data_IF_164830549396
#
_entry.id   IF_164830549396
#
_cell.length_a   1.000
_cell.length_b   1.000
_cell.length_c   1.000
_cell.angle_alpha   90.00
_cell.angle_beta   90.00
_cell.angle_gamma   90.00
#
_symmetry.space_group_name_H-M   'P 1'
#
loop_
_entity.id
_entity.type
_entity.pdbx_description
1 polymer ?
#
# COMPACT_ATOMS: atom_id res chain seq x y z
N UNK A 1 22.77 8.11 -15.84
CA UNK A 1 21.87 8.61 -13.83
C UNK A 1 22.59 10.32 -14.06
N UNK A 2 23.30 11.07 -12.97
CA UNK A 2 23.60 12.40 -12.84
C UNK A 2 23.32 12.96 -14.08
N UNK A 3 23.80 12.53 -15.35
CA UNK A 3 23.94 13.52 -16.32
C UNK A 3 22.47 14.31 -17.00
N UNK A 4 21.30 13.06 -17.65
CA UNK A 4 20.05 12.52 -17.71
C UNK A 4 19.46 13.64 -16.84
N UNK A 5 19.55 13.80 -15.50
CA UNK A 5 18.57 14.24 -14.71
C UNK A 5 19.29 15.96 -14.80
N UNK A 6 20.16 15.43 -14.84
CA UNK A 6 20.70 17.61 -14.62
C UNK A 6 20.45 17.94 -16.00
N UNK A 7 20.32 17.36 -17.44
CA UNK A 7 20.13 17.75 -18.75
C UNK A 7 18.48 18.18 -18.50
N UNK A 8 17.93 17.63 -17.84
CA UNK A 8 16.11 17.44 -17.77
C UNK A 8 15.97 18.70 -16.51
N UNK A 9 16.68 18.66 -15.38
CA UNK A 9 16.76 20.11 -14.60
C UNK A 9 17.20 21.09 -15.00
N UNK A 10 17.65 21.67 -15.96
CA UNK A 10 18.03 22.30 -16.85
C UNK A 10 17.30 22.48 -17.63
N UNK A 11 16.93 22.05 -18.46
CA UNK A 11 15.77 22.56 -19.31
C UNK A 11 14.67 22.41 -19.08
N UNK A 12 14.17 22.48 -17.82
CA UNK A 12 12.65 22.87 -17.32
C UNK A 12 13.39 24.49 -16.43
N UNK A 13 14.36 24.98 -15.74
CA UNK A 13 14.99 26.09 -15.46
C UNK A 13 15.06 26.50 -16.53
N UNK A 14 15.75 26.76 -17.38
CA UNK A 14 15.47 27.62 -19.29
C UNK A 14 13.88 28.11 -18.94
N UNK A 15 13.13 26.92 -18.95
CA UNK A 15 11.73 27.25 -19.27
C UNK A 15 11.33 28.05 -18.20
N UNK A 16 11.58 28.89 -16.92
CA UNK A 16 11.27 29.53 -15.56
C UNK A 16 10.10 28.39 -14.94
N UNK A 17 10.57 27.03 -15.13
CA UNK A 17 9.62 26.29 -14.02
C UNK A 17 10.58 25.82 -12.81
N UNK A 18 9.68 26.26 -11.90
CA UNK A 18 10.38 25.76 -10.42
C UNK A 18 9.49 24.21 -10.32
N UNK A 19 10.89 23.02 -10.08
CA UNK A 19 10.90 21.99 -9.59
C UNK A 19 11.69 21.30 -9.06
N UNK A 20 11.52 20.37 -7.82
CA UNK A 20 12.25 19.60 -7.05
C UNK A 20 12.44 18.07 -7.86
N UNK A 21 13.49 17.73 -7.91
CA UNK A 21 13.63 16.03 -7.85
C UNK A 21 13.79 15.59 -7.01
N UNK A 22 13.05 14.20 -6.42
CA UNK A 22 13.48 13.29 -5.37
C UNK A 22 14.37 12.60 -5.65
N UNK A 23 16.01 13.00 -5.28
CA UNK A 23 17.23 12.07 -5.39
C UNK A 23 16.85 10.49 -5.60
N UNK A 24 16.25 10.23 -4.45
CA UNK A 24 16.05 8.98 -4.20
C UNK A 24 15.17 7.95 -5.20
N UNK A 25 14.17 8.79 -5.89
CA UNK A 25 13.18 8.39 -6.69
C UNK A 25 13.98 7.87 -7.97
N UNK A 26 15.02 8.20 -8.15
CA UNK A 26 15.95 8.10 -9.55
C UNK A 26 15.92 6.66 -9.72
N UNK A 27 15.14 5.78 -10.52
CA UNK A 27 15.47 3.93 -10.89
C UNK A 27 15.72 4.22 -12.64
N UNK A 28 16.36 3.26 -13.05
CA UNK A 28 17.36 2.97 -14.02
C UNK A 28 16.82 2.00 -14.66
N UNK A 29 16.16 1.27 -15.08
CA UNK A 29 15.42 -0.15 -15.96
C UNK A 29 15.67 -0.37 -17.68
N UNK A 30 16.40 -0.79 -18.02
CA UNK A 30 17.76 -0.38 -19.48
C UNK A 30 17.61 0.95 -19.47
N UNK A 31 17.49 1.16 -20.70
CA UNK A 31 17.66 2.70 -21.32
C UNK A 31 16.86 3.72 -21.05
N UNK A 32 16.08 3.61 -19.86
CA UNK A 32 14.57 4.55 -19.30
C UNK A 32 15.15 4.82 -18.15
N UNK A 33 15.19 5.87 -17.54
CA UNK A 33 14.74 6.93 -16.23
C UNK A 33 13.81 7.19 -15.93
N UNK A 34 13.31 6.45 -14.73
CA UNK A 34 12.07 7.22 -14.04
C UNK A 34 12.50 8.11 -12.74
N UNK A 35 11.54 8.76 -12.15
CA UNK A 35 12.29 9.29 -11.80
C UNK A 35 10.53 10.18 -10.48
N UNK A 36 10.86 10.91 -9.52
CA UNK A 36 9.53 11.85 -9.35
C UNK A 36 10.08 13.38 -8.99
N UNK A 37 8.66 14.18 -9.38
CA UNK A 37 9.43 15.40 -8.79
C UNK A 37 8.23 15.98 -8.72
N UNK A 38 8.33 17.44 -7.84
CA UNK A 38 7.55 18.01 -7.49
C UNK A 38 7.74 19.54 -7.95
N UNK A 39 6.24 19.92 -8.76
CA UNK A 39 6.51 21.12 -9.41
C UNK A 39 5.18 21.63 -9.24
N UNK A 40 5.68 22.65 -8.10
CA UNK A 40 5.01 23.76 -6.93
C UNK A 40 4.67 22.73 -6.01
N UNK A 41 2.89 22.16 -5.92
CA UNK A 41 2.13 21.46 -4.56
C UNK A 41 2.14 20.20 -4.97
N UNK A 42 2.17 19.71 -6.57
CA UNK A 42 2.06 18.30 -7.53
C UNK A 42 3.49 17.51 -7.17
N UNK A 43 2.79 16.75 -6.83
CA UNK A 43 3.67 15.47 -7.39
C UNK A 43 3.65 14.72 -8.32
N UNK A 44 4.40 13.98 -9.59
CA UNK A 44 4.61 14.30 -10.83
C UNK A 44 5.40 13.07 -11.09
N UNK A 45 5.09 12.09 -12.00
CA UNK A 45 6.18 11.25 -12.23
C UNK A 45 6.78 11.54 -13.10
N UNK A 46 8.15 11.14 -13.46
CA UNK A 46 8.79 11.66 -15.28
C UNK A 46 9.19 10.34 -16.06
N UNK A 47 9.45 10.26 -17.07
CA UNK A 47 10.21 8.87 -17.65
C UNK A 47 11.51 9.67 -18.64
N UNK A 48 12.17 9.54 -18.27
CA UNK A 48 13.42 9.67 -19.79
C UNK A 48 13.64 8.78 -20.44
N UNK A 49 14.02 8.99 -21.96
CA UNK A 49 13.78 7.68 -22.67
C UNK A 49 14.96 8.28 -24.40
N UNK A 50 15.15 7.28 -24.70
CA UNK A 50 16.17 7.63 -25.95
C UNK A 50 15.06 7.52 -26.88
N UNK A 51 15.37 9.03 -28.12
CA UNK A 51 14.55 9.28 -29.02
C UNK A 51 14.31 7.93 -30.23
N UNK A 52 15.18 7.03 -30.11
CA UNK A 52 15.06 5.57 -30.85
C UNK A 52 14.61 4.70 -29.77
N UNK A 53 13.74 4.60 -29.08
CA UNK A 53 14.03 3.76 -28.08
C UNK A 53 12.36 2.34 -29.02
N UNK A 54 13.31 1.35 -28.70
CA UNK A 54 12.58 0.15 -28.83
C UNK A 54 11.24 -0.30 -27.60
N UNK A 55 11.83 -0.01 -26.20
CA UNK A 55 10.78 -0.56 -25.56
C UNK A 55 9.50 0.24 -25.25
N UNK A 56 8.72 -0.45 -24.87
CA UNK A 56 7.16 -0.24 -24.73
C UNK A 56 6.78 0.39 -23.52
N UNK A 57 7.76 0.78 -22.09
CA UNK A 57 7.42 0.75 -21.11
C UNK A 57 6.96 1.59 -20.68
N UNK A 58 7.01 2.96 -21.60
CA UNK A 58 6.02 4.12 -21.30
C UNK A 58 4.64 3.96 -21.63
N UNK A 59 4.10 2.81 -22.75
CA UNK A 59 3.20 3.03 -23.46
C UNK A 59 1.63 3.07 -23.05
N UNK A 60 2.12 2.07 -21.48
CA UNK A 60 0.43 2.09 -20.50
C UNK A 60 -0.06 3.03 -19.72
N UNK A 61 1.35 4.12 -19.77
CA UNK A 61 0.74 5.07 -18.63
C UNK A 61 0.50 6.14 -19.61
N UNK A 62 -0.64 7.23 -18.72
CA UNK A 62 -1.21 7.91 -19.14
C UNK A 62 -0.44 10.00 -18.82
N UNK A 63 0.11 10.11 -19.74
CA UNK A 63 1.46 11.49 -19.92
C UNK A 63 0.08 12.48 -19.79
N UNK A 64 0.51 13.62 -19.15
CA UNK A 64 -0.09 14.62 -19.60
C UNK A 64 1.05 15.90 -20.37
N UNK A 65 1.88 15.46 -20.27
CA UNK A 65 2.79 16.25 -21.15
C UNK A 65 4.40 15.57 -21.46
N UNK A 66 4.48 15.69 -22.59
CA UNK A 66 5.60 15.10 -23.60
C UNK A 66 6.27 16.14 -24.56
N UNK A 67 7.56 15.33 -24.74
CA UNK A 67 8.96 16.58 -24.97
C UNK A 67 10.14 16.07 -25.57
N UNK A 68 10.85 16.87 -26.11
CA UNK A 68 12.14 16.30 -26.39
C UNK A 68 13.45 16.78 -25.76
N UNK A 69 14.19 16.56 -24.77
CA UNK A 69 15.02 17.39 -24.05
C UNK A 69 16.13 17.86 -24.84
N UNK A 70 16.73 16.61 -25.71
CA UNK A 70 17.74 16.99 -26.89
C UNK A 70 17.56 16.07 -28.25
N UNK A 71 18.69 15.86 -29.27
CA UNK A 71 18.52 15.07 -30.49
C UNK A 71 18.41 13.94 -30.17
N UNK A 72 18.32 12.82 -28.91
CA UNK A 72 19.17 11.86 -28.39
C UNK A 72 17.81 11.50 -27.11
N UNK A 73 17.15 12.07 -26.60
CA UNK A 73 16.03 12.17 -25.52
C UNK A 73 14.93 12.53 -25.46
N UNK A 74 14.45 11.85 -24.96
CA UNK A 74 12.62 12.30 -25.16
C UNK A 74 12.49 12.62 -23.20
N UNK A 75 11.20 13.17 -23.08
CA UNK A 75 10.85 12.94 -21.80
C UNK A 75 9.03 12.56 -22.10
N UNK A 76 8.63 12.14 -21.05
CA UNK A 76 7.09 11.78 -20.46
C UNK A 76 6.75 12.53 -19.11
N UNK A 77 6.04 13.86 -18.57
CA UNK A 77 5.47 13.29 -17.51
C UNK A 77 4.21 13.09 -17.07
N UNK A 78 3.65 12.39 -16.05
CA UNK A 78 2.38 11.72 -15.77
C UNK A 78 2.16 12.12 -14.53
N UNK A 79 0.56 12.50 -14.02
CA UNK A 79 0.14 12.86 -12.76
C UNK A 79 0.15 11.32 -12.36
N UNK A 80 0.19 11.79 -10.82
CA UNK A 80 0.43 10.75 -9.86
C UNK A 80 -0.95 10.17 -9.49
N UNK A 81 -1.96 9.50 -10.66
CA UNK A 81 -3.51 9.25 -10.76
C UNK A 81 -3.31 7.30 -10.14
N UNK A 82 -4.65 7.00 -10.04
CA UNK A 82 -5.02 5.34 -10.51
C UNK A 82 -4.49 4.56 -11.13
N UNK A 83 -4.41 5.08 -12.60
CA UNK A 83 -3.83 4.38 -13.91
C UNK A 83 -2.08 4.01 -13.35
N UNK A 84 -1.58 5.36 -13.68
CA UNK A 84 -0.26 5.49 -13.77
C UNK A 84 0.46 4.91 -12.07
N UNK A 85 -0.04 5.28 -10.97
CA UNK A 85 -0.16 4.15 -9.88
C UNK A 85 -0.49 2.57 -10.43
N UNK A 86 -1.24 2.46 -10.96
CA UNK A 86 -0.90 0.49 -11.51
C UNK A 86 -0.45 0.00 -12.02
N UNK A 87 0.20 1.46 -13.18
CA UNK A 87 1.35 0.54 -13.99
C UNK A 87 2.69 0.68 -13.38
N UNK A 88 3.20 2.08 -12.66
CA UNK A 88 3.99 1.78 -11.81
C UNK A 88 4.18 0.73 -11.02
N UNK A 89 3.78 0.01 -10.06
CA UNK A 89 3.64 -1.23 -9.41
C UNK A 89 3.69 -2.61 -10.61
N UNK A 90 3.23 -2.76 -11.35
CA UNK A 90 3.83 -3.62 -12.52
C UNK A 90 5.39 -3.40 -13.28
N UNK A 91 5.94 -2.13 -13.58
CA UNK A 91 6.80 -1.80 -14.07
C UNK A 91 7.92 -1.81 -12.46
N UNK A 92 8.09 -1.44 -12.09
CA UNK A 92 8.75 -1.34 -10.52
C UNK A 92 7.96 -1.92 -9.57
N UNK A 93 8.16 -3.62 -9.30
CA UNK A 93 7.88 -4.40 -8.64
C UNK A 93 8.01 -3.72 -6.87
N UNK A 94 9.32 -3.06 -6.96
CA UNK A 94 9.16 -3.04 -5.04
C UNK A 94 7.91 -1.71 -4.72
N UNK A 95 7.43 -1.03 -5.48
CA UNK A 95 6.41 -0.48 -5.32
C UNK A 95 5.02 -1.00 -4.92
N UNK A 96 4.70 -2.10 -5.09
CA UNK A 96 3.88 -3.53 -4.85
C UNK A 96 3.80 -4.00 -3.61
N UNK A 97 3.14 -4.14 -2.86
CA UNK A 97 2.99 -4.67 -1.53
C UNK A 97 3.67 -6.43 -1.46
N UNK A 98 3.78 -6.77 -0.56
CA UNK A 98 3.98 -8.43 -0.75
C UNK A 98 3.87 -8.93 0.88
N UNK A 99 3.17 -10.54 0.57
CA UNK A 99 2.60 -10.72 2.28
C UNK A 99 3.89 -10.87 2.78
N UNK A 100 3.71 -11.08 4.32
CA UNK A 100 4.90 -10.74 5.56
C UNK A 100 5.36 -12.16 5.95
N UNK A 101 4.05 -12.85 5.98
CA UNK A 101 4.73 -14.21 6.58
C UNK A 101 4.30 -14.40 8.23
N UNK A 102 5.69 -14.30 8.52
CA UNK A 102 6.24 -14.25 10.30
C UNK A 102 6.94 -13.47 10.29
N UNK A 103 6.90 -12.32 9.75
CA UNK A 103 8.44 -11.53 9.85
C UNK A 103 7.59 -10.23 10.99
N UNK A 104 8.47 -10.46 11.54
CA UNK A 104 8.26 -9.38 12.60
C UNK A 104 8.21 -7.78 12.26
N UNK A 105 6.88 -7.17 12.57
CA UNK A 105 6.03 -6.16 11.83
C UNK A 105 5.84 -4.86 12.40
N UNK A 106 5.66 -3.66 11.52
CA UNK A 106 4.91 -2.66 12.65
C UNK A 106 4.01 -2.09 11.40
N UNK A 107 2.81 -2.26 12.36
CA UNK A 107 1.91 -1.06 11.53
C UNK A 107 2.03 0.80 11.16
N UNK A 108 2.26 1.14 10.45
CA UNK A 108 2.40 2.74 10.38
C UNK A 108 1.01 3.18 9.32
N UNK A 109 0.21 3.09 10.04
CA UNK A 109 -1.32 3.91 9.15
C UNK A 109 -1.38 5.56 8.89
N UNK A 110 -1.44 5.58 8.05
CA UNK A 110 -1.50 7.15 7.53
C UNK A 110 -2.83 7.63 6.80
N UNK A 111 -3.24 8.09 7.49
CA UNK A 111 -4.96 8.78 7.00
C UNK A 111 -4.82 9.74 6.45
N UNK A 112 -3.76 10.61 5.71
CA UNK A 112 -3.41 12.04 5.05
C UNK A 112 -2.57 11.81 4.32
N UNK A 113 -2.33 10.43 4.09
CA UNK A 113 -1.36 10.17 2.71
C UNK A 113 -0.07 10.81 2.32
N UNK A 114 0.19 11.43 3.43
CA UNK A 114 1.62 12.33 3.36
C UNK A 114 2.42 11.35 4.68
N UNK A 115 2.22 11.06 5.88
CA UNK A 115 3.09 10.62 6.42
C UNK A 115 4.02 8.93 6.04
N UNK A 116 3.90 8.23 5.27
CA UNK A 116 4.25 7.23 4.49
C UNK A 116 6.06 7.59 4.43
N UNK A 117 6.79 9.07 3.72
CA UNK A 117 7.67 9.22 3.70
C UNK A 117 8.77 8.75 4.96
N UNK A 118 7.94 9.44 5.81
CA UNK A 118 8.39 9.81 7.47
C UNK A 118 8.64 8.12 7.68
N UNK A 119 7.48 7.84 7.84
CA UNK A 119 7.31 6.21 8.10
C UNK A 119 8.48 5.37 7.38
N UNK A 120 8.83 5.38 6.28
CA UNK A 120 9.87 4.53 5.57
C UNK A 120 11.52 5.05 5.91
N UNK A 121 11.37 6.58 6.71
CA UNK A 121 12.92 7.06 6.97
C UNK A 121 12.85 6.48 8.66
N UNK A 122 12.02 5.97 9.29
CA UNK A 122 12.08 5.62 10.96
C UNK A 122 12.38 4.07 10.70
N UNK A 123 11.37 3.25 9.99
CA UNK A 123 11.60 1.89 9.82
C UNK A 123 12.92 1.28 9.17
N UNK A 124 13.32 2.06 8.37
CA UNK A 124 14.60 1.72 7.91
C UNK A 124 16.02 2.11 9.25
N UNK A 125 15.58 2.95 9.87
CA UNK A 125 16.76 3.27 11.16
C UNK A 125 16.58 2.11 11.91
N UNK A 126 15.37 1.21 12.01
CA UNK A 126 15.15 0.39 13.20
C UNK A 126 15.16 -1.20 12.68
N UNK A 127 15.01 -1.10 11.24
CA UNK A 127 15.42 -2.30 10.81
C UNK A 127 13.93 -3.40 11.07
N UNK A 128 12.80 -2.76 10.87
CA UNK A 128 11.78 -3.55 11.05
C UNK A 128 10.84 -3.33 10.08
N UNK A 129 10.04 -4.82 9.28
CA UNK A 129 9.12 -4.43 8.39
C UNK A 129 8.14 -3.95 8.52
N UNK A 130 7.84 -2.69 7.38
CA UNK A 130 6.63 -1.73 7.48
C UNK A 130 5.44 -2.75 6.47
N UNK A 131 4.31 -2.55 7.50
CA UNK A 131 2.92 -2.59 6.59
C UNK A 131 2.62 -0.91 6.44
N UNK A 132 2.91 -0.52 5.54
CA UNK A 132 2.64 0.85 4.98
C UNK A 132 1.40 1.35 4.20
N UNK A 133 0.74 0.00 4.14
CA UNK A 133 -0.52 0.77 3.55
C UNK A 133 -2.06 0.15 4.79
N UNK A 134 -1.99 1.13 5.57
CA UNK A 134 -2.75 0.18 6.86
C UNK A 134 -4.09 1.24 7.06
N UNK A 135 -5.15 0.73 6.55
CA UNK A 135 -6.40 1.93 7.38
C UNK A 135 -7.50 0.55 7.45
N UNK A 136 -8.58 1.56 8.58
CA UNK A 136 -9.37 0.59 8.67
C UNK A 136 -10.83 1.13 7.69
N UNK A 137 -11.73 0.19 7.59
CA UNK A 137 -12.93 0.87 6.78
C UNK A 137 -13.54 2.11 7.46
N UNK A 138 -13.55 2.21 8.73
CA UNK A 138 -14.12 3.29 9.60
C UNK A 138 -13.28 4.17 9.14
N UNK A 139 -12.16 4.33 8.80
CA UNK A 139 -10.90 5.83 9.02
C UNK A 139 -10.78 5.76 7.35
N UNK A 140 -11.08 5.34 6.36
CA UNK A 140 -11.22 5.58 4.97
C UNK A 140 -12.29 6.10 4.82
N UNK A 141 -13.81 5.64 5.25
CA UNK A 141 -14.83 6.94 5.60
C UNK A 141 -14.92 7.84 5.66
N UNK A 142 -14.36 7.75 6.88
CA UNK A 142 -13.92 9.34 7.56
C UNK A 142 -13.17 10.54 6.55
N UNK A 143 -12.04 9.84 6.45
CA UNK A 143 -11.05 10.50 5.15
C UNK A 143 -11.94 10.36 3.49
N UNK A 144 -12.79 10.44 3.21
CA UNK A 144 -13.29 10.01 2.06
C UNK A 144 -12.14 9.51 0.87
N UNK A 145 -11.77 8.72 1.44
CA UNK A 145 -10.31 7.83 0.90
C UNK A 145 -10.89 6.28 0.43
N UNK A 146 -10.57 5.90 -0.55
CA UNK A 146 -10.86 4.54 -0.94
C UNK A 146 -9.67 3.92 -0.72
N UNK A 147 -10.01 2.26 -0.44
CA UNK A 147 -8.62 1.40 -0.46
C UNK A 147 -7.67 1.74 -1.73
N UNK A 148 -8.14 1.87 -2.93
CA UNK A 148 -7.33 2.46 -3.75
C UNK A 148 -6.32 3.25 -3.59
N UNK A 149 -6.78 4.58 -2.76
CA UNK A 149 -6.48 5.92 -2.56
C UNK A 149 -5.02 5.18 -1.49
N UNK A 150 -5.17 4.87 -0.61
CA UNK A 150 -4.36 4.35 0.01
C UNK A 150 -3.01 3.46 -0.30
N UNK A 151 -3.37 2.43 -1.17
CA UNK A 151 -2.40 1.74 -1.99
C UNK A 151 -1.57 2.26 -2.51
N UNK A 152 -2.15 3.62 -3.46
CA UNK A 152 -1.28 4.26 -4.78
C UNK A 152 -0.31 5.06 -3.78
N UNK A 153 -1.11 5.79 -2.82
CA UNK A 153 -0.06 7.05 -1.67
C UNK A 153 1.10 6.77 -1.29
N UNK A 154 1.12 5.24 -0.99
CA UNK A 154 1.80 4.39 -0.38
C UNK A 154 2.94 3.62 -1.29
N UNK A 155 2.05 3.27 -2.51
CA UNK A 155 2.96 3.06 -3.80
C UNK A 155 4.24 4.46 -4.43
N UNK A 156 3.69 5.64 -4.16
CA UNK A 156 4.26 6.70 -4.38
C UNK A 156 5.15 6.88 -3.50
N UNK A 157 4.99 6.94 -2.17
CA UNK A 157 5.91 7.31 -1.09
C UNK A 157 7.24 6.24 -1.46
N UNK A 158 7.44 5.09 -1.80
CA UNK A 158 7.91 3.83 -1.80
C UNK A 158 8.79 4.35 -2.75
N UNK A 159 7.94 4.52 -3.95
CA UNK A 159 9.04 5.50 -5.08
C UNK A 159 9.67 6.41 -4.76
N UNK A 160 9.33 7.62 -4.07
CA UNK A 160 9.92 8.27 -3.77
C UNK A 160 11.10 8.83 -3.40
N UNK A 161 11.15 7.33 -1.88
CA UNK A 161 12.03 7.54 -0.77
C UNK A 161 13.03 5.91 -1.39
N UNK A 162 13.05 5.47 -2.79
CA UNK A 162 13.67 4.80 -3.31
C UNK A 162 13.51 3.45 -2.52
N UNK A 163 12.72 3.05 -1.36
CA UNK A 163 12.49 1.36 -0.43
C UNK A 163 12.09 0.61 -1.23
N UNK A 164 12.95 -0.32 -1.31
CA UNK A 164 13.11 -1.85 -1.81
C UNK A 164 13.22 -2.98 -1.05
N UNK A 165 12.95 -2.30 -0.16
CA UNK A 165 12.79 -3.73 1.56
C UNK A 165 11.81 -4.23 1.02
N UNK A 166 10.79 -3.31 0.50
CA UNK A 166 9.26 -4.34 0.62
C UNK A 166 8.31 -3.83 1.82
N UNK A 167 7.45 -4.09 1.67
CA UNK A 167 6.41 -3.51 2.50
C UNK A 167 5.37 -3.98 2.18
N UNK A 168 4.21 -4.64 3.82
CA UNK A 168 3.24 -5.00 3.51
C UNK A 168 1.61 -3.86 3.54
N UNK A 169 0.61 -4.42 2.88
CA UNK A 169 -0.91 -3.56 3.02
C UNK A 169 -1.60 -4.14 3.75
N UNK A 170 -2.14 -3.98 5.09
CA UNK A 170 -3.15 -4.43 5.79
C UNK A 170 -4.74 -3.63 6.29
N UNK A 171 -5.66 -4.05 5.74
CA UNK A 171 -7.19 -3.91 5.84
C UNK A 171 -7.35 -3.96 6.97
N UNK A 172 -7.63 -3.00 7.81
CA UNK A 172 -7.71 -2.51 9.27
C UNK A 172 -9.09 -3.10 9.84
N UNK A 173 -9.51 -4.11 10.66
CA UNK A 173 -11.13 -4.27 11.21
C UNK A 173 -11.82 -4.02 9.97
N UNK A 174 -11.84 -5.50 9.47
CA UNK A 174 -12.83 -5.74 8.18
C UNK A 174 -13.88 -6.75 9.01
N UNK A 175 -14.95 -6.18 8.87
CA UNK A 175 -16.46 -7.07 9.28
C UNK A 175 -17.28 -7.60 8.27
N UNK A 176 -16.98 -6.97 6.94
CA UNK A 176 -17.73 -7.32 5.91
C UNK A 176 -17.28 -7.94 4.38
N UNK A 177 -17.87 -9.29 3.71
CA UNK A 177 -17.59 -9.40 2.37
C UNK A 177 -17.16 -8.42 1.87
N UNK A 178 -17.85 -7.44 1.57
CA UNK A 178 -17.68 -5.97 0.70
C UNK A 178 -16.66 -5.71 0.50
N UNK A 179 -16.19 -5.45 2.28
CA UNK A 179 -14.84 -4.60 2.44
C UNK A 179 -13.58 -5.39 2.21
N UNK A 180 -13.65 -6.90 2.40
CA UNK A 180 -12.76 -7.81 2.56
C UNK A 180 -12.43 -7.67 0.55
N UNK A 181 -13.49 -7.82 -0.15
CA UNK A 181 -13.63 -8.02 -1.41
C UNK A 181 -13.18 -5.87 -1.94
N UNK A 182 -13.53 -5.47 -1.70
CA UNK A 182 -13.09 -4.11 -2.18
C UNK A 182 -11.34 -3.78 -2.00
N UNK A 183 -11.10 -4.01 -0.83
CA UNK A 183 -9.41 -4.00 -0.51
C UNK A 183 -8.63 -5.28 -1.19
N UNK A 184 -9.26 -6.48 -1.29
CA UNK A 184 -8.54 -7.29 -2.19
C UNK A 184 -8.30 -6.79 -3.39
N UNK A 185 -9.29 -6.25 -4.17
CA UNK A 185 -9.52 -5.35 -5.43
C UNK A 185 -8.21 -4.55 -6.02
N UNK A 186 -8.08 -3.90 -4.50
CA UNK A 186 -7.24 -2.74 -4.25
C UNK A 186 -5.44 -3.17 -4.20
N UNK A 187 -5.47 -4.42 -4.22
CA UNK A 187 -4.06 -5.22 -3.54
C UNK A 187 -3.83 -5.10 -2.10
N UNK A 188 -4.75 -5.40 -1.58
CA UNK A 188 -4.22 -5.21 0.19
C UNK A 188 -3.82 -6.95 0.16
N UNK A 189 -2.60 -6.95 1.48
CA UNK A 189 -1.76 -8.47 1.24
C UNK A 189 -1.88 -9.00 2.62
N UNK A 190 -2.81 -7.90 4.00
CA UNK A 190 -2.71 -8.69 5.08
C UNK A 190 -4.17 -8.10 5.42
N UNK A 191 -5.41 -8.78 6.57
CA UNK A 191 -6.66 -9.44 6.70
C UNK A 191 -6.78 -8.50 8.15
N UNK A 192 -7.22 -7.83 8.74
CA UNK A 192 -7.49 -7.73 9.89
C UNK A 192 -8.97 -7.81 10.18
N UNK A 193 -9.74 -9.49 10.41
CA UNK A 193 -10.83 -9.45 10.69
C UNK A 193 -11.03 -9.39 12.18
N UNK A 194 -12.33 -8.68 12.19
CA UNK A 194 -12.81 -8.03 13.67
C UNK A 194 -14.33 -8.79 13.50
N UNK A 195 -13.91 -9.67 14.61
CA UNK A 195 -15.54 -10.44 14.97
C UNK A 195 -15.86 -9.91 15.76
N UNK A 196 -15.54 -8.77 16.84
CA UNK A 196 -16.21 -8.40 18.14
C UNK A 196 -17.78 -8.08 18.33
N UNK A 197 -18.27 -7.56 16.28
CA UNK A 197 -19.81 -7.92 16.62
C UNK A 197 -20.35 -9.04 17.33
N UNK A 198 -19.93 -9.71 17.30
CA UNK A 198 -20.00 -11.09 17.28
C UNK A 198 -19.93 -12.22 18.64
N UNK A 199 -19.10 -10.74 19.63
CA UNK A 199 -18.23 -11.43 20.75
C UNK A 199 -19.57 -11.29 22.03
N UNK A 200 -20.22 -11.70 22.91
CA UNK A 200 -20.66 -11.59 24.35
C UNK A 200 -19.91 -11.09 25.16
N UNK A 201 -19.72 -9.60 25.11
CA UNK A 201 -18.49 -8.68 26.43
C UNK A 201 -19.51 -9.33 27.56
N UNK A 202 -20.75 -9.69 27.76
CA UNK A 202 -21.44 -9.78 29.24
C UNK A 202 -20.73 -10.95 29.78
N UNK A 203 -20.65 -12.32 28.66
CA UNK A 203 -20.39 -13.82 29.14
C UNK A 203 -19.88 -14.04 30.92
N UNK A 204 -18.51 -12.93 30.66
CA UNK A 204 -18.17 -13.21 32.01
C UNK A 204 -18.69 -12.57 33.54
N UNK A 205 -20.15 -12.08 33.02
CA UNK A 205 -20.89 -11.32 34.23
C UNK A 205 -21.91 -12.17 34.40
N UNK A 206 -22.17 -13.41 33.68
CA UNK A 206 -23.32 -14.20 33.68
C UNK A 206 -23.38 -15.25 34.68
N UNK A 207 -24.24 -15.55 35.09
CA UNK A 207 -24.16 -16.94 36.66
C UNK A 207 -24.06 -17.75 35.36
N UNK A 208 -23.79 -19.31 36.38
CA UNK A 208 -23.50 -20.58 35.59
C UNK A 208 -24.68 -20.59 34.94
N UNK A 209 -25.69 -20.64 35.15
CA UNK A 209 -27.30 -21.05 34.51
C UNK A 209 -27.45 -20.78 33.34
N UNK A 210 -27.42 -19.18 32.96
CA UNK A 210 -27.28 -18.04 31.66
C UNK A 210 -26.49 -18.96 31.00
N UNK A 211 -24.79 -19.41 31.37
CA UNK A 211 -24.04 -19.67 30.46
C UNK A 211 -24.17 -20.76 30.04
N UNK A 212 -24.93 -21.66 31.10
CA UNK A 212 -25.36 -23.03 30.02
C UNK A 212 -26.41 -22.94 29.14
N UNK A 213 -27.12 -21.82 29.17
CA UNK A 213 -28.54 -21.86 28.60
C UNK A 213 -27.90 -20.92 27.35
N UNK A 214 -26.74 -20.20 27.22
CA UNK A 214 -26.39 -19.63 25.90
C UNK A 214 -25.40 -20.93 25.01
N UNK A 215 -24.46 -21.13 26.19
CA UNK A 215 -23.79 -22.30 25.45
C UNK A 215 -24.73 -23.19 24.55
N UNK A 216 -25.48 -24.20 25.06
CA UNK A 216 -26.76 -24.57 24.33
C UNK A 216 -27.44 -23.94 22.95
N UNK A 217 -27.42 -22.71 23.18
CA UNK A 217 -28.16 -21.93 21.64
C UNK A 217 -27.05 -21.42 21.28
N UNK A 218 -25.62 -21.99 21.19
CA UNK A 218 -24.73 -21.38 20.02
C UNK A 218 -25.14 -21.97 18.66
N UNK A 219 -24.98 -21.27 17.87
CA UNK A 219 -25.06 -21.39 16.31
C UNK A 219 -24.43 -22.01 15.69
N UNK A 220 -24.14 -23.59 16.64
CA UNK A 220 -23.37 -25.11 16.34
C UNK A 220 -23.04 -25.33 14.85
N UNK A 221 -24.15 -25.57 13.67
CA UNK A 221 -24.58 -25.74 12.58
C UNK A 221 -23.40 -24.62 11.80
N UNK A 222 -23.56 -23.31 12.09
CA UNK A 222 -23.26 -22.07 11.41
C UNK A 222 -21.45 -22.58 11.61
N UNK A 223 -21.38 -22.84 12.68
CA UNK A 223 -19.81 -22.79 13.25
C UNK A 223 -18.90 -24.08 12.86
N UNK A 224 -19.76 -24.91 12.14
CA UNK A 224 -19.19 -26.03 11.77
C UNK A 224 -18.44 -27.29 12.94
N UNK A 225 -18.92 -26.94 14.53
CA UNK A 225 -18.71 -28.06 15.39
C UNK A 225 -19.83 -27.95 16.07
N UNK A 226 -19.47 -29.05 17.14
CA UNK A 226 -20.60 -29.72 17.70
C UNK A 226 -20.16 -29.41 19.57
N UNK A 227 -21.15 -29.10 20.59
CA UNK A 227 -20.41 -28.95 21.39
C UNK A 227 -20.08 -30.21 22.16
N UNK A 228 -19.85 -31.37 21.58
CA UNK A 228 -19.42 -33.04 22.60
C UNK A 228 -17.78 -32.41 22.08
N UNK A 229 -17.75 -32.35 20.58
CA UNK A 229 -16.03 -32.13 20.26
C UNK A 229 -15.72 -31.17 21.14
N UNK A 230 -16.25 -29.91 21.35
CA UNK A 230 -15.05 -28.77 22.49
C UNK A 230 -15.25 -29.53 23.75
N UNK A 231 -15.96 -30.89 24.20
CA UNK A 231 -15.46 -31.44 25.54
C UNK A 231 -14.51 -32.07 25.93
N UNK A 232 -14.61 -32.56 24.27
CA UNK A 232 -14.01 -33.96 24.04
C UNK A 232 -12.48 -32.91 24.47
N UNK A 233 -12.59 -32.03 23.35
CA UNK A 233 -11.05 -31.37 23.04
C UNK A 233 -10.63 -30.93 24.82
N UNK A 234 -11.53 -30.27 24.83
CA UNK A 234 -10.71 -29.01 26.16
C UNK A 234 -11.19 -29.58 27.80
N UNK A 235 -12.50 -29.84 28.25
CA UNK A 235 -12.67 -30.88 29.04
C UNK A 235 -12.20 -31.78 29.69
N UNK A 236 -11.34 -30.89 31.21
CA UNK A 236 -10.60 -31.74 31.53
C UNK A 236 -9.18 -32.38 31.13
N UNK A 237 -8.47 -31.20 30.71
CA UNK A 237 -7.93 -31.36 29.50
C UNK A 237 -6.22 -30.43 29.87
N UNK A 238 -5.17 -31.16 29.95
CA UNK A 238 -4.19 -29.91 30.66
C UNK A 238 -3.49 -29.76 29.01
N UNK A 239 -2.86 -28.35 28.79
CA UNK A 239 -2.09 -27.99 27.43
C UNK A 239 -0.60 -27.42 28.12
N UNK A 240 0.50 -28.16 27.72
CA UNK A 240 1.76 -27.29 27.45
C UNK A 240 1.40 -26.78 26.54
#
# INVERSE_FOLDING_TARGET
>A
MKDTIRIFKRFFEDQKRDIKIYDSSVVEKGNVTFFLMREKYERKMVIIYPSRNPDDVHKNFIAEEEGKLNKALNYKIYSCNDQNASELRKQLPFTRPQVIGLTPAIGTGDRVGLATPGHIRAVRKLGVFPVLALQSIREMKRTFRSPQDVMNDVSWAVFQEGYRDGFAADADHLKTERDIRATFEAGFTMYTIDPSDYVDDEADEYDLKMLKEKFEQLPWSDLACDRKDLFEMYLEKEFK
#
